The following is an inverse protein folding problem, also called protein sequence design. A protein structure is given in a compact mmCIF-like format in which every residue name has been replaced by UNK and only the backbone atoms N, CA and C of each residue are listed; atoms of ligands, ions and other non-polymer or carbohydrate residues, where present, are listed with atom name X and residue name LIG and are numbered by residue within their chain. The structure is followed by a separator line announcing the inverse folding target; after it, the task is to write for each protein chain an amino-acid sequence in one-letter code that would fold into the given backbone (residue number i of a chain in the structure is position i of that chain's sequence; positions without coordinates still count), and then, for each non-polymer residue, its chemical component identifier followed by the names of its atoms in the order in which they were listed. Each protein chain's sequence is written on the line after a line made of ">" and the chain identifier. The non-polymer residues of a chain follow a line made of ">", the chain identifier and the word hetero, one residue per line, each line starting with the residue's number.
data_IF_800614604603
#
_entry.id   IF_800614604603
#
_cell.length_a   1.000
_cell.length_b   1.000
_cell.length_c   1.000
_cell.angle_alpha   90.00
_cell.angle_beta   90.00
_cell.angle_gamma   90.00
#
_symmetry.space_group_name_H-M   'P 1'
#
loop_
_entity.id
_entity.type
_entity.pdbx_description
1 polymer ?
#
# COMPACT_ATOMS: atom_id res chain seq x y z
N UNK A 1 4.62 -58.08 -7.13
CA UNK A 1 4.59 -57.30 -7.25
C UNK A 1 4.59 -56.58 -8.92
N UNK A 2 3.70 -56.15 -8.83
CA UNK A 2 3.39 -55.80 -10.34
C UNK A 2 4.23 -54.74 -11.11
N UNK A 3 4.75 -54.52 -11.70
CA UNK A 3 6.09 -53.10 -11.96
C UNK A 3 5.34 -52.29 -12.18
N UNK A 4 3.90 -52.00 -12.89
CA UNK A 4 3.08 -51.46 -13.56
C UNK A 4 1.89 -50.65 -12.57
N UNK A 5 2.04 -51.38 -11.55
CA UNK A 5 0.92 -51.08 -10.47
C UNK A 5 1.84 -49.94 -9.66
N UNK A 6 3.46 -49.97 -9.11
CA UNK A 6 4.58 -49.50 -8.60
C UNK A 6 4.83 -48.36 -9.16
N UNK A 7 4.96 -48.24 -10.85
CA UNK A 7 5.59 -46.67 -11.42
C UNK A 7 4.03 -46.06 -11.47
N UNK A 8 2.71 -46.67 -11.55
CA UNK A 8 1.48 -45.36 -11.53
C UNK A 8 1.96 -44.88 -10.40
N UNK A 9 2.19 -46.04 -8.71
CA UNK A 9 1.78 -44.66 -7.85
C UNK A 9 2.37 -43.83 -7.55
N UNK A 10 4.34 -43.66 -8.04
CA UNK A 10 5.15 -43.12 -8.13
C UNK A 10 4.77 -41.52 -8.76
N UNK A 11 4.32 -41.79 -10.14
CA UNK A 11 3.97 -41.11 -11.04
C UNK A 11 2.68 -40.07 -10.22
N UNK A 12 1.54 -40.58 -9.78
CA UNK A 12 0.56 -40.03 -9.01
C UNK A 12 1.49 -39.20 -7.68
N UNK A 13 2.42 -40.17 -7.00
CA UNK A 13 2.78 -38.80 -5.88
C UNK A 13 3.46 -37.69 -6.10
N UNK A 14 4.12 -38.11 -7.58
CA UNK A 14 5.08 -36.80 -8.20
C UNK A 14 4.50 -35.46 -8.55
N UNK A 15 3.08 -35.75 -9.19
CA UNK A 15 1.87 -35.02 -9.50
C UNK A 15 1.37 -34.23 -8.39
N UNK A 16 1.31 -34.99 -7.34
CA UNK A 16 0.51 -34.70 -6.10
C UNK A 16 1.56 -33.71 -5.36
N UNK A 17 2.81 -33.77 -5.39
CA UNK A 17 3.89 -32.69 -4.93
C UNK A 17 4.05 -31.41 -5.82
N UNK A 18 4.47 -31.78 -6.92
CA UNK A 18 4.24 -30.79 -8.14
C UNK A 18 3.37 -29.65 -8.00
N UNK A 19 1.87 -30.12 -7.09
CA UNK A 19 0.69 -29.35 -7.47
C UNK A 19 0.20 -28.76 -5.87
N UNK A 20 0.99 -29.68 -4.86
CA UNK A 20 1.17 -28.66 -3.90
C UNK A 20 2.31 -27.94 -3.71
N UNK A 21 3.40 -27.70 -4.00
CA UNK A 21 4.59 -26.33 -4.39
C UNK A 21 4.04 -25.77 -5.21
N UNK A 22 3.34 -25.51 -6.26
CA UNK A 22 2.62 -24.74 -6.83
C UNK A 22 1.71 -23.68 -5.80
N UNK A 23 1.10 -24.33 -5.31
CA UNK A 23 -0.24 -23.53 -4.42
C UNK A 23 0.72 -22.45 -3.34
N UNK A 24 2.01 -23.16 -2.82
CA UNK A 24 2.42 -22.21 -1.73
C UNK A 24 3.14 -21.39 -2.72
N UNK A 25 4.03 -21.27 -3.74
CA UNK A 25 4.57 -19.79 -3.91
C UNK A 25 3.44 -18.93 -4.28
N UNK A 26 2.23 -18.93 -4.97
CA UNK A 26 1.30 -18.02 -5.27
C UNK A 26 0.74 -17.30 -4.43
N UNK A 27 0.53 -17.62 -2.91
CA UNK A 27 0.59 -17.44 -1.52
C UNK A 27 1.52 -16.13 -0.84
N UNK A 28 3.01 -15.87 -1.15
CA UNK A 28 3.76 -15.67 -0.88
C UNK A 28 4.02 -14.26 -2.04
N UNK A 29 4.07 -14.50 -2.99
CA UNK A 29 4.16 -13.42 -3.69
C UNK A 29 2.98 -12.25 -3.35
N UNK A 30 1.83 -12.34 -3.07
CA UNK A 30 0.46 -11.71 -3.00
C UNK A 30 0.91 -10.94 -1.76
N UNK A 31 0.88 -11.82 -0.73
CA UNK A 31 1.42 -10.99 0.72
C UNK A 31 2.37 -10.23 0.71
N UNK A 32 3.42 -10.53 0.07
CA UNK A 32 4.71 -9.72 -0.10
C UNK A 32 4.79 -8.15 -0.80
N UNK A 33 3.46 -8.25 -1.61
CA UNK A 33 2.89 -6.87 -2.31
C UNK A 33 2.22 -6.03 -1.02
N UNK A 34 1.31 -6.84 -0.79
CA UNK A 34 0.44 -6.15 0.65
C UNK A 34 0.99 -5.65 1.53
N UNK A 35 2.10 -6.50 1.59
CA UNK A 35 3.40 -5.95 3.13
C UNK A 35 3.69 -4.16 2.47
N UNK A 36 4.08 -4.54 1.37
CA UNK A 36 5.37 -3.69 0.64
C UNK A 36 3.99 -2.31 0.27
N UNK A 37 2.42 -2.60 0.29
CA UNK A 37 1.38 -1.27 0.32
C UNK A 37 1.11 -0.85 1.87
N UNK A 38 1.03 -1.89 2.40
CA UNK A 38 0.85 -1.26 3.54
C UNK A 38 2.32 -0.28 4.52
N UNK A 39 3.40 -1.13 3.95
CA UNK A 39 4.95 -0.12 4.86
C UNK A 39 4.22 0.99 3.87
N UNK A 40 4.00 1.28 2.81
CA UNK A 40 3.97 2.80 1.72
C UNK A 40 3.00 3.71 2.32
N UNK A 41 1.78 2.96 2.48
CA UNK A 41 1.08 4.16 3.13
C UNK A 41 1.34 4.21 4.79
N UNK A 42 2.00 3.51 5.58
CA UNK A 42 2.55 4.25 6.60
C UNK A 42 3.11 4.90 6.66
N UNK A 43 4.69 4.99 5.74
CA UNK A 43 4.56 5.49 5.55
C UNK A 43 5.06 7.24 5.33
N UNK A 44 3.73 7.20 3.98
CA UNK A 44 3.10 8.50 3.75
C UNK A 44 2.52 9.00 5.43
N UNK A 45 1.78 8.51 5.72
CA UNK A 45 0.82 9.07 6.90
C UNK A 45 1.80 8.90 7.99
N UNK A 46 3.04 8.63 8.31
CA UNK A 46 3.94 8.70 8.99
C UNK A 46 4.62 10.04 9.47
N UNK A 47 4.64 10.66 7.89
CA UNK A 47 5.45 11.42 7.28
C UNK A 47 4.10 13.02 7.25
N UNK A 48 3.70 12.76 7.43
CA UNK A 48 2.30 13.57 7.72
C UNK A 48 1.57 13.97 9.41
N UNK A 49 2.31 12.70 10.46
CA UNK A 49 1.52 13.07 11.39
C UNK A 49 2.76 14.12 12.32
N UNK A 50 1.73 14.74 13.43
CA UNK A 50 2.81 15.17 14.12
C UNK A 50 3.91 14.62 15.16
N UNK A 51 4.89 15.22 15.85
CA UNK A 51 5.55 14.27 16.51
C UNK A 51 4.78 14.80 18.14
N UNK A 52 5.13 13.75 18.50
CA UNK A 52 4.59 13.63 20.00
C UNK A 52 5.15 15.20 21.00
N UNK A 53 4.40 16.27 21.41
CA UNK A 53 5.34 16.91 22.11
C UNK A 53 5.76 18.45 20.92
N UNK A 54 5.91 18.44 19.49
CA UNK A 54 6.23 19.38 18.81
C UNK A 54 4.96 19.74 17.59
N UNK A 55 4.39 21.09 17.57
CA UNK A 55 3.62 21.86 16.18
C UNK A 55 4.36 21.32 14.87
N UNK A 56 5.82 21.09 15.33
CA UNK A 56 6.39 20.98 13.69
C UNK A 56 6.68 19.89 12.91
N UNK A 57 6.25 19.32 11.78
CA UNK A 57 6.91 18.12 11.21
C UNK A 57 8.71 18.24 10.61
N UNK A 58 8.92 17.34 10.77
CA UNK A 58 10.52 17.80 9.83
C UNK A 58 10.21 17.20 8.54
N UNK A 59 11.01 18.68 7.67
CA UNK A 59 11.63 18.59 6.22
C UNK A 59 11.50 17.13 5.88
N UNK A 60 12.00 16.46 6.41
CA UNK A 60 12.69 14.90 5.75
C UNK A 60 11.55 14.29 5.31
N UNK A 61 10.60 14.32 6.76
CA UNK A 61 9.78 13.03 6.99
C UNK A 61 8.63 13.37 5.68
N UNK A 62 8.50 14.88 4.73
CA UNK A 62 7.18 15.03 4.37
C UNK A 62 8.13 14.98 2.88
N UNK A 63 8.81 15.62 2.61
CA UNK A 63 9.68 14.67 1.50
C UNK A 63 9.68 13.23 0.85
N UNK A 64 9.60 12.56 2.01
CA UNK A 64 10.05 11.07 1.96
C UNK A 64 8.13 10.91 1.42
N UNK A 65 7.43 11.00 2.21
CA UNK A 65 5.93 11.10 2.15
C UNK A 65 5.08 11.32 0.47
N UNK A 66 5.74 12.80 -0.07
CA UNK A 66 5.44 12.99 -1.13
C UNK A 66 6.62 11.87 -2.24
N UNK A 67 7.21 11.64 -2.08
CA UNK A 67 7.78 10.53 -3.25
C UNK A 67 7.22 8.94 -3.12
N UNK A 68 7.14 8.86 -1.78
CA UNK A 68 6.35 7.46 -1.31
C UNK A 68 4.57 7.37 -2.08
N UNK A 69 4.28 8.27 -1.48
CA UNK A 69 2.62 8.93 -2.11
C UNK A 69 2.43 8.82 -3.82
N UNK A 70 3.37 10.06 -4.43
CA UNK A 70 3.32 9.84 -5.71
C UNK A 70 3.92 8.61 -6.96
N UNK A 71 4.83 8.14 -6.23
CA UNK A 71 5.78 7.10 -7.39
C UNK A 71 6.07 5.66 -6.50
N UNK A 72 5.97 6.24 -5.00
CA UNK A 72 6.36 4.56 -4.34
C UNK A 72 8.27 4.24 -4.43
N UNK A 73 8.85 5.60 -4.68
CA UNK A 73 10.09 5.76 -4.92
C UNK A 73 10.60 6.09 -3.23
N UNK A 74 11.90 6.54 -3.19
CA UNK A 74 12.64 6.98 -2.21
C UNK A 74 12.67 8.32 -2.02
N UNK A 75 13.45 8.77 -3.54
CA UNK A 75 13.70 10.04 -3.71
C UNK A 75 13.32 10.04 -5.62
N UNK A 76 12.14 11.46 -5.71
CA UNK A 76 12.30 11.95 -7.12
C UNK A 76 13.54 12.85 -7.38
N UNK A 77 14.39 12.36 -8.19
CA UNK A 77 15.51 13.32 -8.52
C UNK A 77 14.79 14.91 -8.99
N UNK A 78 14.21 14.43 -10.27
CA UNK A 78 13.93 15.96 -10.87
C UNK A 78 13.30 16.94 -9.92
N UNK A 79 13.65 18.31 -9.65
CA UNK A 79 13.08 19.07 -9.19
C UNK A 79 11.31 19.72 -9.45
N UNK A 80 11.53 19.79 -10.93
CA UNK A 80 10.41 20.21 -11.61
C UNK A 80 9.68 19.01 -11.13
N UNK A 81 9.36 17.85 -11.58
CA UNK A 81 8.68 16.73 -11.07
C UNK A 81 8.36 16.99 -9.24
N UNK A 82 9.33 16.78 -8.24
CA UNK A 82 9.34 17.14 -7.36
C UNK A 82 8.31 17.71 -6.54
N UNK A 83 8.52 18.92 -7.74
CA UNK A 83 7.96 20.57 -7.32
C UNK A 83 6.24 20.46 -7.28
N UNK A 84 5.43 19.41 -8.92
CA UNK A 84 4.23 18.91 -9.08
C UNK A 84 3.49 18.13 -8.29
N UNK A 85 4.87 17.28 -7.98
CA UNK A 85 4.23 15.99 -6.78
C UNK A 85 4.02 16.50 -5.58
N UNK A 86 4.57 17.86 -5.07
CA UNK A 86 4.55 18.45 -3.69
C UNK A 86 3.22 19.21 -3.81
N UNK A 87 2.77 19.97 -4.72
CA UNK A 87 1.54 20.74 -4.70
C UNK A 87 0.73 19.46 -5.30
N UNK A 88 0.55 18.24 -5.69
CA UNK A 88 -0.19 17.42 -5.87
C UNK A 88 -0.85 16.77 -4.76
N UNK A 89 0.11 16.80 -3.88
CA UNK A 89 0.27 16.17 -2.62
C UNK A 89 -0.45 16.70 -1.41
N UNK A 90 -0.29 18.21 -1.69
CA UNK A 90 -1.49 19.43 -0.59
C UNK A 90 -2.25 18.95 -0.73
N UNK A 91 -2.81 18.82 -2.11
CA UNK A 91 -4.55 18.88 -2.64
C UNK A 91 -5.10 17.77 -2.14
N UNK A 92 -4.54 16.80 -2.15
CA UNK A 92 -4.55 15.55 -1.89
C UNK A 92 -5.22 15.20 -0.26
N UNK A 93 -4.51 15.91 0.37
CA UNK A 93 -4.36 15.85 1.99
C UNK A 93 -5.93 16.73 2.29
N UNK A 94 -5.69 17.80 1.28
CA UNK A 94 -6.95 18.88 1.72
C UNK A 94 -8.45 18.12 1.27
N UNK A 95 -8.32 17.71 0.23
CA UNK A 95 -9.34 17.19 -0.15
C UNK A 95 -9.83 15.62 1.08
N UNK A 96 -9.19 15.30 1.46
CA UNK A 96 -9.26 14.46 2.48
C UNK A 96 -9.48 14.69 4.01
N UNK A 97 -9.12 16.17 3.91
CA UNK A 97 -9.63 17.18 5.31
C UNK A 97 -8.08 16.93 6.48
N UNK A 98 -6.95 16.48 5.56
CA UNK A 98 -5.83 16.08 7.10
C UNK A 98 -4.97 16.99 6.84
N UNK A 99 -5.26 18.23 6.14
CA UNK A 99 -4.12 18.95 5.68
C UNK A 99 -4.00 20.10 7.00
N UNK A 100 -3.00 20.36 7.40
CA UNK A 100 -1.46 20.46 7.60
C UNK A 100 -0.99 18.81 7.90
N UNK A 101 -1.72 18.35 8.96
CA UNK A 101 -1.33 17.14 9.40
C UNK A 101 -2.25 16.25 10.34
N UNK A 102 -2.00 15.62 10.47
CA UNK A 102 -2.81 14.38 11.04
C UNK A 102 -2.09 14.41 12.62
N UNK A 103 -2.87 14.03 13.78
CA UNK A 103 -2.32 13.20 14.89
C UNK A 103 -2.06 11.94 15.19
N UNK A 104 -3.07 11.04 14.74
CA UNK A 104 -3.19 9.68 15.13
C UNK A 104 -3.51 8.84 13.66
N UNK A 105 -2.70 7.89 13.51
CA UNK A 105 -3.99 6.85 12.40
C UNK A 105 -3.54 5.68 13.09
N UNK A 106 -4.35 4.70 12.33
CA UNK A 106 -4.44 2.70 12.32
C UNK A 106 -4.29 2.47 10.81
N UNK A 107 -3.54 1.50 10.55
CA UNK A 107 -3.70 0.58 9.68
C UNK A 107 -4.23 -0.26 9.89
N UNK A 108 -5.18 -0.91 8.97
CA UNK A 108 -6.08 -2.31 9.03
C UNK A 108 -5.21 -3.50 8.94
N UNK A 109 -5.47 -4.65 9.46
CA UNK A 109 -4.65 -5.60 8.99
C UNK A 109 -5.52 -6.43 7.74
N UNK A 110 -6.33 -6.21 7.83
CA UNK A 110 -7.45 -6.77 6.65
C UNK A 110 -6.93 -5.78 4.89
N UNK A 111 -6.34 -5.94 4.19
CA UNK A 111 -5.94 -5.68 2.62
C UNK A 111 -6.60 -6.41 1.58
N UNK A 112 -7.16 -5.74 0.58
CA UNK A 112 -7.66 -6.64 -0.57
C UNK A 112 -6.99 -6.27 -1.51
N UNK A 113 -6.23 -7.15 -2.28
CA UNK A 113 -5.65 -6.98 -3.54
C UNK A 113 -7.14 -7.04 -4.97
N UNK A 114 -7.06 -6.13 -5.55
CA UNK A 114 -7.55 -5.50 -6.72
C UNK A 114 -7.22 -6.92 -8.14
N UNK A 115 -7.80 -8.22 -8.17
CA UNK A 115 -7.61 -8.98 -9.25
C UNK A 115 -7.52 -8.55 -10.47
N UNK A 116 -7.07 -8.45 -11.83
CA UNK A 116 -7.26 -7.98 -13.12
C UNK A 116 -6.41 -6.36 -13.28
N UNK A 117 -6.09 -5.93 -12.31
CA UNK A 117 -5.24 -4.38 -12.64
C UNK A 117 -3.95 -4.35 -12.92
N UNK A 118 -3.75 -3.74 -13.79
CA UNK A 118 -2.18 -3.53 -13.46
C UNK A 118 -2.00 -2.10 -13.45
N UNK A 119 -1.14 -1.30 -13.02
CA UNK A 119 -0.03 -2.06 -12.23
C UNK A 119 -1.25 -2.82 -10.94
N UNK A 120 -0.31 -3.37 -10.11
CA UNK A 120 -0.86 -4.85 -8.97
C UNK A 120 -1.12 -3.31 -8.42
N UNK A 121 -2.54 -3.54 -7.58
CA UNK A 121 -3.18 -2.75 -6.87
C UNK A 121 -3.92 -3.38 -5.55
N UNK A 122 -3.48 -2.94 -4.35
CA UNK A 122 -3.78 -3.15 -3.45
C UNK A 122 -4.87 -1.95 -2.77
N UNK A 123 -6.19 -2.56 -1.90
CA UNK A 123 -7.17 -1.77 -1.21
C UNK A 123 -6.42 -1.36 0.60
N UNK A 124 -5.90 -0.59 0.68
CA UNK A 124 -6.21 -0.38 2.48
C UNK A 124 -6.51 0.09 2.94
N UNK A 125 -6.87 -0.22 4.32
CA UNK A 125 -7.80 0.68 4.99
C UNK A 125 -7.58 0.86 6.42
N UNK A 126 -8.00 2.02 7.39
CA UNK A 126 -7.87 2.21 8.77
C UNK A 126 -8.43 3.47 9.17
N UNK A 127 -8.00 4.20 10.37
CA UNK A 127 -8.45 5.08 11.04
C UNK A 127 -7.35 5.90 10.41
N UNK A 128 -7.72 7.86 10.29
CA UNK A 128 -7.30 8.86 10.65
C UNK A 128 -8.02 9.71 11.50
N UNK A 129 -7.20 10.12 12.96
CA UNK A 129 -8.12 10.82 13.82
C UNK A 129 -9.65 10.62 14.30
N UNK A 130 -9.42 9.09 14.17
CA UNK A 130 -11.07 8.64 14.90
C UNK A 130 -11.49 8.51 13.34
N UNK A 131 -11.75 9.30 12.25
CA UNK A 131 -12.77 8.86 11.07
C UNK A 131 -11.42 7.73 10.03
N UNK A 132 -12.45 6.71 9.24
CA UNK A 132 -12.51 5.98 8.38
C UNK A 132 -11.72 6.24 6.82
N UNK A 133 -10.55 5.41 6.69
CA UNK A 133 -10.55 5.85 5.21
C UNK A 133 -10.09 4.55 4.55
N UNK A 134 -10.01 4.38 3.35
CA UNK A 134 -9.33 3.50 2.18
C UNK A 134 -8.69 4.31 1.26
N UNK A 135 -8.10 3.67 0.77
CA UNK A 135 -7.00 4.23 -0.32
C UNK A 135 -6.73 3.26 -1.42
N UNK A 136 -6.33 3.42 -2.41
CA UNK A 136 -6.28 2.69 -3.86
C UNK A 136 -4.28 2.97 -3.42
N UNK A 137 -3.92 1.30 -4.04
CA UNK A 137 -2.45 1.78 -3.62
C UNK A 137 -1.66 1.21 -4.85
N UNK A 138 -1.68 1.55 -5.79
CA UNK A 138 -0.92 0.69 -7.06
C UNK A 138 0.52 0.79 -7.38
N UNK A 139 0.91 -0.12 -7.44
CA UNK A 139 2.40 -0.75 -7.35
C UNK A 139 3.39 0.91 -8.28
N UNK A 140 4.01 1.34 -7.46
CA UNK A 140 4.79 2.34 -8.63
C UNK A 140 4.06 3.27 -9.25
N UNK A 141 3.25 3.88 -8.81
CA UNK A 141 1.76 4.70 -9.13
C UNK A 141 1.57 5.53 -8.01
N UNK A 142 0.89 6.69 -8.17
CA UNK A 142 0.04 7.43 -7.08
C UNK A 142 -0.99 7.22 -6.26
N UNK A 143 -0.84 7.05 -5.14
CA UNK A 143 -2.56 6.81 -4.15
C UNK A 143 -3.40 7.72 -4.56
N UNK A 144 -4.65 7.01 -4.61
CA UNK A 144 -5.81 7.88 -4.49
C UNK A 144 -6.74 7.49 -3.43
N UNK A 145 -7.77 8.09 -2.80
CA UNK A 145 -8.60 8.04 -2.18
C UNK A 145 -9.56 7.29 -2.64
N UNK A 146 -10.00 6.19 -2.01
CA UNK A 146 -11.39 5.48 -2.45
C UNK A 146 -12.55 6.25 -1.22
N UNK A 147 -12.30 6.66 -0.25
CA UNK A 147 -12.82 6.92 0.90
C UNK A 147 -12.32 7.80 1.48
N UNK A 148 -12.06 9.05 1.56
CA UNK A 148 -11.40 9.61 2.17
C UNK A 148 -12.10 9.65 3.75
N UNK A 149 -11.15 10.20 4.88
CA UNK A 149 -11.27 10.57 6.19
C UNK A 149 -12.47 11.54 6.57
N UNK A 150 -12.05 12.69 5.92
CA UNK A 150 -13.25 13.63 6.12
C UNK A 150 -14.56 13.56 5.78
N UNK A 151 -14.91 12.91 5.32
CA UNK A 151 -16.02 12.73 4.49
C UNK A 151 -16.09 13.88 2.97
N UNK A 152 -17.06 13.69 1.93
CA UNK A 152 -17.04 14.59 0.69
C UNK A 152 -18.35 15.03 0.95
N UNK A 153 -17.89 15.47 2.69
CA UNK A 153 -19.01 16.90 2.99
C UNK A 153 -18.85 18.31 2.61
N UNK A 154 -18.84 18.80 1.64
CA UNK A 154 -18.76 20.43 1.45
C UNK A 154 -17.69 21.26 1.89
N UNK A 155 -16.76 21.23 0.41
CA UNK A 155 -16.07 22.55 0.19
C UNK A 155 -16.48 23.05 -0.81
#
# INVERSE_FOLDING_TARGET
>A
MNIKKQSLLILAIFVLSIGIVIINMGCSAEAYEIKNAKARVNTILKGIQLREGSDELTVGDEQTSICQWYEGVVVINDPGAFGIASDAFDNWRREAGIFPYIREYTIDEDAKVVKGVEPFTVIITGTIDGASFSMKVPKKATIEWLEAPGGADDF
#
